data_IF_789997882080
#
_entry.id   IF_789997882080
#
_cell.length_a   1.000
_cell.length_b   1.000
_cell.length_c   1.000
_cell.angle_alpha   90.00
_cell.angle_beta   90.00
_cell.angle_gamma   90.00
#
_symmetry.space_group_name_H-M   'P 1'
#
loop_
_entity.id
_entity.type
_entity.pdbx_description
1 polymer ?
#
# COMPACT_ATOMS: atom_id res chain seq x y z
N UNK A 1 -13.10 -9.17 15.02
CA UNK A 1 -14.16 -8.94 13.98
C UNK A 1 -13.69 -7.68 14.00
N UNK A 2 -13.40 -6.55 14.15
CA UNK A 2 -13.04 -5.32 14.08
C UNK A 2 -11.74 -4.71 13.19
N UNK A 3 -10.75 -5.60 13.87
CA UNK A 3 -9.78 -5.40 12.84
C UNK A 3 -9.82 -5.99 11.52
N UNK A 4 -9.61 -6.82 11.49
CA UNK A 4 -10.29 -7.51 9.73
C UNK A 4 -11.38 -6.67 9.32
N UNK A 5 -12.46 -6.46 9.60
CA UNK A 5 -13.45 -5.49 9.29
C UNK A 5 -12.41 -4.23 7.99
N UNK A 6 -11.72 -3.67 9.37
CA UNK A 6 -11.06 -2.45 9.09
C UNK A 6 -10.19 -2.78 8.09
N UNK A 7 -9.23 -3.92 8.19
CA UNK A 7 -8.27 -3.95 6.63
C UNK A 7 -9.01 -4.19 5.65
N UNK A 8 -9.83 -5.27 5.41
CA UNK A 8 -10.86 -5.22 4.15
C UNK A 8 -11.65 -3.95 4.03
N UNK A 9 -12.28 -2.93 4.74
CA UNK A 9 -12.66 -1.87 4.05
C UNK A 9 -11.58 -0.83 3.80
N UNK A 10 -10.13 -0.78 4.41
CA UNK A 10 -8.99 -0.07 4.30
C UNK A 10 -8.61 -0.55 2.57
N UNK A 11 -8.52 -1.64 2.44
CA UNK A 11 -8.05 -2.45 0.71
C UNK A 11 -9.34 -1.55 -0.14
N UNK A 12 -10.46 -2.39 0.18
CA UNK A 12 -11.44 -1.65 -0.76
C UNK A 12 -11.53 -0.26 -0.89
N UNK A 13 -11.11 0.68 0.03
CA UNK A 13 -10.85 2.20 -0.16
C UNK A 13 -9.70 2.42 -0.96
N UNK A 14 -8.29 1.77 -0.54
CA UNK A 14 -7.72 2.10 -1.69
C UNK A 14 -8.00 1.49 -3.01
N UNK A 15 -8.63 0.81 -3.27
CA UNK A 15 -8.96 -0.09 -4.55
C UNK A 15 -9.71 1.11 -5.37
N UNK A 16 -10.72 1.36 -4.32
CA UNK A 16 -11.75 2.61 -4.91
C UNK A 16 -10.96 4.12 -5.68
N UNK A 17 -9.83 3.99 -5.18
CA UNK A 17 -8.87 5.56 -4.63
C UNK A 17 -8.08 5.43 -6.01
N UNK A 18 -7.03 4.28 -5.98
CA UNK A 18 -7.00 3.83 -7.79
C UNK A 18 -7.94 3.91 -8.72
N UNK A 19 -8.96 3.28 -8.54
CA UNK A 19 -9.83 3.36 -9.72
C UNK A 19 -10.33 4.80 -10.16
N UNK A 20 -10.60 5.98 -9.29
CA UNK A 20 -10.70 7.18 -9.11
C UNK A 20 -9.53 8.06 -9.84
N UNK A 21 -8.29 7.56 -9.39
CA UNK A 21 -7.40 8.45 -10.31
C UNK A 21 -7.24 7.81 -11.59
N UNK A 22 -7.55 6.54 -12.13
CA UNK A 22 -7.36 5.87 -13.60
C UNK A 22 -8.78 6.58 -14.10
N UNK A 23 -9.86 6.99 -13.21
CA UNK A 23 -10.60 7.25 -14.07
C UNK A 23 -10.31 9.03 -14.36
N UNK A 24 -9.70 9.73 -13.58
CA UNK A 24 -9.60 11.19 -13.96
C UNK A 24 -8.05 11.14 -14.79
N UNK A 25 -7.54 10.10 -15.60
CA UNK A 25 -6.65 9.99 -16.43
C UNK A 25 -5.40 10.72 -16.34
N UNK A 26 -4.68 9.62 -14.45
CA UNK A 26 -3.68 10.29 -14.47
C UNK A 26 -2.79 9.17 -14.51
N UNK A 27 -1.58 9.89 -15.51
CA UNK A 27 -0.43 8.90 -15.79
C UNK A 27 0.39 7.71 -14.99
N UNK A 28 0.16 7.14 -15.57
CA UNK A 28 0.54 5.85 -14.68
C UNK A 28 1.99 6.09 -13.68
N UNK A 29 2.87 6.34 -13.95
CA UNK A 29 3.74 7.12 -13.42
C UNK A 29 3.33 7.78 -12.35
N UNK A 30 2.96 8.77 -12.24
CA UNK A 30 2.30 9.69 -10.98
C UNK A 30 1.41 8.88 -10.15
N UNK A 31 0.58 8.48 -10.97
CA UNK A 31 -0.56 7.29 -10.03
C UNK A 31 -0.04 6.62 -8.82
N UNK A 32 0.82 5.95 -9.78
CA UNK A 32 0.90 4.56 -8.84
C UNK A 32 2.67 4.73 -8.19
N UNK A 33 3.35 5.48 -7.90
CA UNK A 33 4.81 6.57 -7.43
C UNK A 33 4.01 7.42 -6.37
N UNK A 34 3.13 8.01 -6.90
CA UNK A 34 2.93 9.19 -5.62
C UNK A 34 1.66 9.22 -4.83
N UNK A 35 0.74 9.31 -6.14
CA UNK A 35 -1.21 9.40 -5.47
C UNK A 35 -1.44 7.95 -4.60
N UNK A 36 -1.25 7.03 -5.58
CA UNK A 36 -1.76 5.72 -4.57
C UNK A 36 -0.80 5.43 -3.23
N UNK A 37 0.49 5.93 -3.24
CA UNK A 37 1.33 5.86 -1.67
C UNK A 37 0.55 6.76 -0.52
N UNK A 38 0.19 7.98 -1.33
CA UNK A 38 -0.73 8.96 -0.47
C UNK A 38 -2.03 8.83 -0.22
N UNK A 39 -2.72 8.38 -0.70
CA UNK A 39 -3.96 7.82 -0.77
C UNK A 39 -4.02 6.47 0.09
N UNK A 40 -3.34 5.46 0.30
CA UNK A 40 -3.10 4.38 0.82
C UNK A 40 -2.77 5.01 2.54
N UNK A 41 -1.81 5.29 2.74
CA UNK A 41 -1.08 5.84 4.05
C UNK A 41 -2.14 6.78 4.58
N UNK A 42 -3.10 7.47 3.83
CA UNK A 42 -4.12 8.46 4.56
C UNK A 42 -5.00 7.53 5.15
N UNK A 43 -5.83 6.54 4.19
CA UNK A 43 -6.91 6.02 4.43
C UNK A 43 -6.25 5.04 5.46
N UNK A 44 -4.32 4.28 5.41
CA UNK A 44 -4.67 3.05 6.66
C UNK A 44 -4.20 4.00 8.18
N UNK A 45 -3.69 5.16 8.18
CA UNK A 45 -3.43 5.89 8.94
C UNK A 45 -4.93 6.50 10.05
N UNK A 46 -6.02 6.71 8.69
CA UNK A 46 -7.38 7.34 9.20
C UNK A 46 -8.42 6.23 9.77
N UNK A 47 -8.32 4.89 9.25
CA UNK A 47 -9.01 3.89 9.77
C UNK A 47 -8.34 3.53 11.00
N UNK A 48 -7.11 3.14 11.51
CA UNK A 48 -6.34 3.04 12.18
C UNK A 48 -6.53 4.13 13.43
N UNK A 49 -6.80 5.12 13.15
CA UNK A 49 -7.17 6.39 14.00
C UNK A 49 -8.55 5.99 14.62
N UNK A 50 -9.48 6.37 13.91
CA UNK A 50 -11.25 6.25 14.34
C UNK A 50 -11.42 5.05 14.97
N UNK A 51 -10.69 3.79 14.80
CA UNK A 51 -10.98 2.71 15.46
C UNK A 51 -9.82 2.19 16.53
N UNK A 52 -9.12 2.90 17.12
CA UNK A 52 -7.64 3.38 18.02
C UNK A 52 -7.40 1.71 17.44
N UNK A 53 -6.83 1.58 16.72
CA UNK A 53 -6.22 0.11 16.14
C UNK A 53 -4.98 0.38 16.41
N UNK A 54 -3.99 -0.05 16.38
CA UNK A 54 -2.67 -0.52 16.52
C UNK A 54 -1.99 -0.71 15.04
N UNK A 55 -1.55 0.48 14.36
CA UNK A 55 -1.13 0.94 13.13
C UNK A 55 -0.26 -0.22 12.49
N UNK A 56 0.61 -1.14 13.22
CA UNK A 56 1.20 -2.04 12.34
C UNK A 56 0.36 -3.41 12.40
N UNK A 57 -0.42 -3.62 12.98
CA UNK A 57 -1.36 -4.70 12.81
C UNK A 57 -2.62 -4.28 11.57
N UNK A 58 -3.55 -3.37 11.71
CA UNK A 58 -3.79 -2.80 10.24
C UNK A 58 -2.90 -2.63 9.08
N UNK A 59 -1.87 -2.33 9.14
CA UNK A 59 -0.96 -1.93 7.98
C UNK A 59 -0.76 -3.38 6.99
N UNK A 60 -0.35 -4.20 8.34
CA UNK A 60 0.02 -5.93 8.07
C UNK A 60 -1.38 -6.33 7.28
N UNK A 61 -2.69 -6.06 7.94
CA UNK A 61 -3.90 -7.02 7.30
C UNK A 61 -4.23 -6.19 5.69
N UNK A 62 -4.13 -4.81 5.78
CA UNK A 62 -3.92 -4.21 4.53
C UNK A 62 -2.85 -4.95 3.48
N UNK A 63 -1.64 -4.81 3.94
CA UNK A 63 -0.94 -5.72 3.00
C UNK A 63 -1.06 -7.34 2.60
N UNK A 64 -1.65 -7.76 3.78
CA UNK A 64 -2.10 -9.04 3.47
C UNK A 64 -3.68 -9.22 2.22
N UNK A 65 -4.20 -8.26 2.21
CA UNK A 65 -5.39 -8.10 1.56
C UNK A 65 -4.78 -7.70 0.12
N UNK A 66 -4.03 -6.82 0.03
CA UNK A 66 -3.38 -6.40 -0.98
C UNK A 66 -2.43 -7.21 -1.71
N UNK A 67 -1.75 -8.47 -1.21
CA UNK A 67 -0.62 -9.12 -1.59
C UNK A 67 -1.46 -10.54 -1.94
N UNK A 68 -3.03 -10.63 -1.90
CA UNK A 68 -4.16 -11.71 -2.19
C UNK A 68 -4.23 -11.17 -2.99
N UNK A 69 -5.08 -9.88 -3.41
CA UNK A 69 -5.46 -9.14 -4.52
C UNK A 69 -4.32 -9.93 -5.55
N UNK A 70 -3.31 -9.09 -5.12
CA UNK A 70 -2.08 -9.56 -6.48
C UNK A 70 -1.66 -10.82 -7.25
N UNK A 71 -1.82 -11.51 -6.24
CA UNK A 71 -1.71 -13.11 -6.74
C UNK A 71 -2.14 -13.63 -7.37
N UNK A 72 -3.79 -13.27 -7.17
CA UNK A 72 -4.88 -13.44 -7.93
C UNK A 72 -5.22 -13.25 -9.00
N UNK A 73 -4.90 -11.66 -9.46
CA UNK A 73 -4.52 -11.60 -10.12
C UNK A 73 -3.83 -11.80 -11.57
N UNK A 74 -2.36 -11.67 -11.10
CA UNK A 74 -1.06 -12.11 -11.08
C UNK A 74 -0.36 -13.41 -11.55
N UNK A 75 -0.92 -14.27 -10.95
CA UNK A 75 -0.28 -15.56 -11.06
C UNK A 75 -1.67 -16.90 -10.85
N UNK A 76 -2.88 -16.03 -11.05
CA UNK A 76 -4.33 -16.90 -10.75
C UNK A 76 -4.34 -17.85 -9.89
N UNK A 77 -3.34 -17.69 -8.46
CA UNK A 77 -3.45 -18.28 -7.53
C UNK A 77 -2.41 -17.69 -6.63
N UNK A 78 -2.81 -18.26 -5.35
CA UNK A 78 -2.63 -17.53 -3.99
C UNK A 78 -0.71 -17.78 -3.77
N UNK A 79 0.04 -16.98 -3.79
CA UNK A 79 1.32 -16.80 -3.88
C UNK A 79 2.22 -15.93 -2.64
N UNK A 80 2.67 -16.90 -2.01
CA UNK A 80 3.20 -16.69 -0.09
C UNK A 80 4.54 -15.98 -0.65
N UNK A 81 5.29 -15.55 -1.74
CA UNK A 81 6.19 -14.67 -1.75
C UNK A 81 5.25 -13.17 -2.27
N UNK A 82 4.28 -13.03 -2.70
CA UNK A 82 3.87 -11.87 -2.93
C UNK A 82 3.21 -11.32 -1.70
N UNK A 83 2.38 -12.13 -1.31
CA UNK A 83 1.41 -12.08 0.38
C UNK A 83 2.78 -11.49 1.01
N UNK A 84 3.85 -11.85 1.35
CA UNK A 84 5.36 -11.33 2.11
C UNK A 84 5.82 -10.47 1.66
N UNK A 85 5.68 -10.00 0.23
CA UNK A 85 6.23 -8.61 -0.56
C UNK A 85 5.71 -7.59 -0.09
N UNK A 86 3.81 -7.89 0.33
CA UNK A 86 3.10 -6.83 0.20
C UNK A 86 2.81 -6.86 1.85
N UNK A 87 3.13 -7.72 2.63
CA UNK A 87 2.53 -7.07 4.54
C UNK A 87 3.51 -7.15 4.78
N UNK A 88 5.50 -6.95 4.53
CA UNK A 88 6.68 -6.37 5.06
C UNK A 88 6.49 -4.87 4.55
N UNK A 89 6.46 -4.41 3.32
CA UNK A 89 6.50 -3.14 3.32
C UNK A 89 5.54 -2.35 4.25
N UNK A 90 4.25 -2.76 3.80
CA UNK A 90 3.07 -1.86 5.10
C UNK A 90 3.59 -1.87 6.53
N UNK A 91 3.79 -3.09 6.88
CA UNK A 91 4.22 -3.22 8.31
C UNK A 91 5.50 -2.20 8.75
N UNK A 92 6.69 -2.50 7.88
CA UNK A 92 7.38 -1.48 8.27
C UNK A 92 6.85 0.11 8.19
N UNK A 93 6.56 0.43 6.92
CA UNK A 93 6.27 1.70 6.76
C UNK A 93 5.03 1.83 7.78
N UNK A 94 4.32 1.55 8.89
CA UNK A 94 3.44 1.60 9.72
C UNK A 94 4.58 2.10 10.99
N UNK A 95 5.84 1.90 11.41
CA UNK A 95 6.62 1.79 12.44
C UNK A 95 6.87 3.33 12.86
N UNK A 96 7.16 3.71 11.40
CA UNK A 96 7.05 5.72 11.30
C UNK A 96 6.20 6.77 12.76
N UNK A 97 4.91 6.03 12.78
CA UNK A 97 3.73 6.49 13.23
C UNK A 97 4.22 5.81 15.10
N UNK A 98 5.07 5.01 15.31
CA UNK A 98 5.26 4.70 16.41
C UNK A 98 6.55 5.86 16.97
N UNK A 99 7.44 6.55 16.01
CA UNK A 99 7.97 7.19 16.54
C UNK A 99 7.25 8.44 17.54
N UNK A 100 8.45 8.95 17.90
CA UNK A 100 7.49 10.20 19.13
C UNK A 100 8.37 11.79 18.14
N UNK A 101 7.77 11.56 17.13
CA UNK A 101 7.58 12.89 16.34
C UNK A 101 6.17 13.22 15.83
N UNK A 102 6.09 14.68 15.12
CA UNK A 102 5.12 15.07 14.81
C UNK A 102 3.81 14.24 13.71
N UNK A 103 3.09 14.17 13.97
CA UNK A 103 2.44 13.02 13.05
C UNK A 103 2.51 13.32 11.83
N UNK A 104 2.73 15.00 11.03
CA UNK A 104 2.71 15.03 9.44
C UNK A 104 3.96 14.61 9.08
N UNK A 105 5.19 14.48 10.18
CA UNK A 105 6.54 14.06 9.51
C UNK A 105 6.44 12.39 9.79
N UNK A 106 5.55 11.80 10.25
CA UNK A 106 5.55 10.47 10.32
C UNK A 106 4.88 10.17 9.19
N UNK A 107 4.13 10.63 8.81
CA UNK A 107 3.10 10.51 7.41
C UNK A 107 3.91 10.62 6.25
N UNK A 108 4.44 11.58 5.89
CA UNK A 108 5.34 11.97 5.19
C UNK A 108 6.38 11.24 5.24
N UNK A 109 7.28 10.36 6.07
CA UNK A 109 8.24 9.60 6.02
C UNK A 109 7.96 8.35 4.95
N UNK A 110 6.23 7.93 5.91
CA UNK A 110 5.59 6.80 5.59
C UNK A 110 5.40 6.96 3.97
N UNK A 111 4.83 7.79 3.40
CA UNK A 111 4.34 8.63 2.04
C UNK A 111 5.70 8.23 1.16
N UNK A 112 6.90 9.12 2.05
CA UNK A 112 8.38 8.95 0.85
C UNK A 112 8.75 7.50 0.76
N UNK A 113 9.21 6.66 1.80
CA UNK A 113 9.38 5.82 1.41
C UNK A 113 8.82 4.69 0.64
N UNK A 114 7.24 4.94 0.99
CA UNK A 114 6.21 4.21 0.02
C UNK A 114 6.43 4.78 -1.88
N UNK A 115 6.94 5.51 -2.13
CA UNK A 115 6.99 6.26 -3.29
C UNK A 115 8.21 5.28 -4.12
N UNK A 116 9.43 5.53 -2.78
CA UNK A 116 10.26 4.88 -3.47
C UNK A 116 10.19 3.48 -3.86
N UNK A 117 9.37 2.78 -2.71
CA UNK A 117 9.27 0.93 -2.85
C UNK A 117 8.45 1.18 -4.23
N UNK A 118 7.38 1.94 -4.46
CA UNK A 118 6.26 1.97 -5.77
C UNK A 118 7.38 1.96 -7.08
N UNK A 119 8.74 3.30 -6.94
CA UNK A 119 9.32 3.55 -7.92
C UNK A 119 9.93 2.72 -8.39
N UNK A 120 10.85 1.57 -7.73
CA UNK A 120 11.60 0.69 -7.41
C UNK A 120 11.01 -0.44 -8.20
N UNK A 121 9.98 -0.84 -7.42
CA UNK A 121 9.15 -2.00 -8.19
C UNK A 121 8.35 -1.91 -9.46
N UNK A 122 7.62 -0.48 -10.16
CA UNK A 122 7.77 -0.17 -11.19
C UNK A 122 9.15 -0.23 -12.32
N UNK A 123 10.36 0.21 -11.78
CA UNK A 123 11.39 0.13 -12.60
C UNK A 123 11.84 -1.32 -13.11
N UNK A 124 11.84 -2.28 -11.96
CA UNK A 124 11.99 -3.52 -12.07
C UNK A 124 11.19 -4.38 -13.14
N UNK A 125 9.96 -4.09 -13.14
CA UNK A 125 9.13 -4.64 -14.43
C UNK A 125 8.92 -3.88 -15.54
N UNK A 126 9.66 -2.96 -15.59
CA UNK A 126 9.89 -2.50 -16.93
C UNK A 126 11.42 -2.60 -17.02
N UNK A 127 12.36 -2.67 -16.45
CA UNK A 127 13.48 -3.58 -17.31
C UNK A 127 13.45 -5.35 -16.77
N UNK A 128 12.67 -5.64 -16.50
CA UNK A 128 12.26 -7.50 -16.96
C UNK A 128 11.65 -7.45 -18.98
N UNK A 129 11.03 -6.14 -18.63
CA UNK A 129 10.29 -6.07 -19.88
C UNK A 129 10.98 -5.92 -21.50
N UNK A 130 12.12 -5.08 -20.78
CA UNK A 130 13.36 -4.43 -21.87
C UNK A 130 14.49 -5.46 -21.94
N UNK A 131 14.76 -6.56 -20.87
CA UNK A 131 15.55 -7.59 -21.32
C UNK A 131 14.83 -8.70 -22.18
N UNK A 132 13.76 -9.15 -22.38
CA UNK A 132 13.15 -9.87 -23.30
C UNK A 132 12.78 -9.80 -24.70
N UNK A 133 13.07 -8.24 -25.26
CA UNK A 133 13.02 -8.06 -26.58
C UNK A 133 14.91 -7.95 -27.11
#
# INVERSE_FOLDING_TARGET
MKLILAGWLTVGLALLWDRFLYWVKVKENIRVVLLIPLGEELLKYGVSYYNNLFPPFLFACFGLGEGIYESIHLKKGVSCRLILAAVLPHTFFSLFYLLKIPLWLSLGLAIIIHSIWNYLVLNFKNDCKRSTN
#
